data_IF_720905624426
#
_entry.id   IF_720905624426
#
_cell.length_a   1.000
_cell.length_b   1.000
_cell.length_c   1.000
_cell.angle_alpha   90.00
_cell.angle_beta   90.00
_cell.angle_gamma   90.00
#
_symmetry.space_group_name_H-M   'P 1'
#
loop_
_entity.id
_entity.type
_entity.pdbx_description
1 polymer ?
#
# COMPACT_ATOMS: atom_id res chain seq x y z
N UNK A 1 -15.35 -17.59 -7.55
CA UNK A 1 -13.77 -17.80 -7.55
C UNK A 1 -13.31 -17.76 -9.02
N UNK A 2 -13.07 -16.32 -9.54
CA UNK A 2 -11.74 -16.17 -9.78
C UNK A 2 -10.57 -16.23 -8.82
N UNK A 3 -10.02 -17.32 -7.61
CA UNK A 3 -8.85 -17.04 -7.07
C UNK A 3 -7.66 -16.77 -8.66
N UNK A 4 -6.92 -15.81 -8.46
CA UNK A 4 -6.41 -15.19 -9.13
C UNK A 4 -5.17 -16.84 -9.34
N UNK A 5 -5.63 -17.53 -10.67
CA UNK A 5 -4.67 -18.58 -11.45
C UNK A 5 -3.43 -17.99 -10.91
N UNK A 6 -2.51 -18.61 -10.10
CA UNK A 6 -1.04 -18.76 -10.55
C UNK A 6 -0.36 -18.51 -11.82
N UNK A 7 0.14 -17.61 -11.81
CA UNK A 7 0.67 -16.88 -13.51
C UNK A 7 1.80 -17.29 -13.28
N UNK A 8 2.74 -17.00 -12.46
CA UNK A 8 4.24 -17.54 -12.34
C UNK A 8 3.88 -18.99 -12.49
N UNK A 9 5.22 -19.30 -13.29
CA UNK A 9 4.83 -20.84 -14.19
C UNK A 9 6.12 -21.40 -13.12
N UNK A 10 6.21 -22.98 -13.25
CA UNK A 10 6.82 -24.04 -12.77
C UNK A 10 8.24 -23.56 -13.35
N UNK A 11 8.13 -23.29 -14.27
CA UNK A 11 9.65 -22.76 -14.75
C UNK A 11 10.46 -21.29 -14.13
N UNK A 12 9.39 -20.57 -14.17
CA UNK A 12 10.14 -19.11 -13.67
C UNK A 12 10.38 -19.30 -12.42
N UNK A 13 9.38 -20.05 -11.81
CA UNK A 13 9.83 -20.53 -10.09
C UNK A 13 11.32 -20.86 -10.03
N UNK A 14 11.82 -21.83 -10.79
CA UNK A 14 12.94 -22.45 -10.41
C UNK A 14 14.29 -21.94 -11.25
N UNK A 15 13.70 -21.02 -12.38
CA UNK A 15 14.76 -19.97 -12.81
C UNK A 15 15.23 -18.78 -11.39
N UNK A 16 14.18 -18.69 -10.65
CA UNK A 16 14.58 -17.64 -9.85
C UNK A 16 14.70 -18.18 -8.72
N UNK A 17 14.79 -19.17 -8.07
CA UNK A 17 15.67 -19.99 -7.19
C UNK A 17 16.71 -20.44 -7.59
N UNK A 18 17.43 -21.24 -8.54
CA UNK A 18 18.72 -21.14 -9.24
C UNK A 18 19.51 -19.77 -9.39
N UNK A 19 18.90 -19.09 -9.37
CA UNK A 19 19.45 -17.20 -9.55
C UNK A 19 20.08 -16.97 -8.13
N UNK A 20 18.92 -17.27 -7.18
CA UNK A 20 19.06 -16.84 -5.62
C UNK A 20 20.09 -17.55 -5.47
N UNK A 21 19.84 -19.00 -5.19
CA UNK A 21 21.05 -19.95 -4.38
C UNK A 21 21.86 -20.21 -5.16
N UNK A 22 22.59 -20.26 -6.34
CA UNK A 22 23.26 -20.00 -7.19
C UNK A 22 24.77 -18.91 -7.68
N UNK A 23 23.36 -18.05 -7.53
CA UNK A 23 23.85 -16.68 -8.67
C UNK A 23 23.60 -16.96 -9.80
N UNK A 24 25.12 -16.01 -10.72
CA UNK A 24 25.60 -16.72 -12.10
C UNK A 24 26.81 -15.81 -12.28
N UNK A 25 27.60 -16.38 -13.23
CA UNK A 25 28.22 -16.33 -13.74
C UNK A 25 28.66 -15.04 -14.95
N UNK A 26 29.67 -14.00 -14.48
CA UNK A 26 29.59 -13.48 -15.50
C UNK A 26 31.30 -13.13 -16.44
N UNK A 27 31.21 -13.74 -17.30
CA UNK A 27 32.21 -13.72 -18.36
C UNK A 27 33.12 -12.43 -18.51
N UNK A 28 34.55 -12.82 -18.16
CA UNK A 28 35.79 -11.60 -18.10
C UNK A 28 35.83 -11.61 -19.48
N UNK A 29 36.14 -10.41 -20.23
CA UNK A 29 36.35 -10.09 -21.32
C UNK A 29 38.24 -9.91 -21.45
N UNK A 30 38.73 -10.48 -20.06
CA UNK A 30 40.23 -10.47 -19.54
C UNK A 30 40.37 -11.32 -18.73
N UNK A 31 40.79 -12.21 -18.26
CA UNK A 31 40.23 -13.08 -17.15
C UNK A 31 39.60 -14.65 -16.68
N UNK A 32 39.53 -14.44 -15.20
CA UNK A 32 38.69 -15.76 -15.32
C UNK A 32 37.22 -15.62 -15.14
N UNK A 33 36.06 -16.25 -15.21
CA UNK A 33 34.94 -16.25 -14.99
C UNK A 33 34.77 -15.51 -13.48
N UNK A 34 33.88 -15.23 -13.09
CA UNK A 34 33.53 -14.75 -12.17
C UNK A 34 32.03 -15.11 -11.26
N UNK A 35 31.77 -16.04 -10.30
CA UNK A 35 30.70 -16.36 -10.15
C UNK A 35 29.71 -14.84 -8.99
N UNK A 36 28.68 -14.35 -9.55
CA UNK A 36 28.10 -13.37 -8.70
C UNK A 36 26.93 -14.07 -8.11
N UNK A 37 27.21 -14.43 -6.36
CA UNK A 37 26.02 -14.51 -5.96
C UNK A 37 25.23 -13.63 -5.03
N UNK A 38 24.41 -14.01 -4.74
CA UNK A 38 23.14 -13.40 -3.77
C UNK A 38 22.86 -13.66 -2.42
N UNK A 39 23.20 -13.06 -1.20
CA UNK A 39 22.47 -13.02 -0.26
C UNK A 39 21.26 -12.55 -0.01
N UNK A 40 20.20 -13.18 0.35
CA UNK A 40 18.95 -13.17 -0.07
C UNK A 40 18.06 -12.27 1.57
N UNK A 41 19.22 -12.60 2.74
CA UNK A 41 18.58 -11.41 4.14
C UNK A 41 19.63 -10.67 4.06
N UNK A 42 20.44 -10.58 3.32
CA UNK A 42 21.17 -9.04 2.89
C UNK A 42 21.78 -8.60 4.32
N UNK A 43 21.85 -7.77 5.12
CA UNK A 43 22.06 -7.22 6.21
C UNK A 43 21.76 -7.76 7.48
N UNK A 44 20.79 -8.81 7.14
CA UNK A 44 20.14 -8.98 8.48
C UNK A 44 20.87 -10.84 8.39
N UNK A 45 20.35 -11.15 9.63
CA UNK A 45 20.64 -12.56 9.79
C UNK A 45 19.37 -13.29 9.32
N UNK A 46 19.60 -14.41 8.49
CA UNK A 46 18.66 -15.37 8.40
C UNK A 46 17.07 -15.24 8.63
N UNK A 47 17.60 -15.43 10.47
CA UNK A 47 16.34 -15.73 11.26
C UNK A 47 15.44 -14.07 11.44
N UNK A 48 16.71 -12.99 11.69
CA UNK A 48 15.60 -11.77 11.48
C UNK A 48 15.37 -11.85 10.31
N UNK A 49 15.96 -11.78 9.15
CA UNK A 49 14.92 -11.61 7.44
C UNK A 49 13.73 -12.72 7.70
N UNK A 50 13.69 -13.67 8.23
CA UNK A 50 12.33 -14.75 7.64
C UNK A 50 11.14 -14.11 8.92
N UNK A 51 11.53 -13.63 10.12
CA UNK A 51 10.66 -13.34 11.12
C UNK A 51 9.82 -11.90 10.49
N UNK A 52 10.25 -11.42 9.40
CA UNK A 52 9.64 -10.59 8.72
C UNK A 52 8.78 -10.38 8.04
N UNK A 53 8.96 -12.17 7.59
CA UNK A 53 7.86 -12.65 6.77
C UNK A 53 6.54 -13.45 7.38
N UNK A 54 7.11 -14.34 8.69
CA UNK A 54 7.15 -15.53 9.00
C UNK A 54 7.07 -15.61 10.97
N UNK A 55 5.87 -15.98 11.28
CA UNK A 55 6.22 -16.73 12.86
C UNK A 55 6.86 -17.55 12.79
N UNK A 56 8.01 -17.48 12.64
CA UNK A 56 8.75 -18.74 13.50
C UNK A 56 8.50 -19.42 14.51
N UNK A 57 8.07 -18.74 15.45
CA UNK A 57 7.99 -19.62 16.72
C UNK A 57 6.52 -20.21 16.92
N UNK A 58 5.88 -19.91 15.86
CA UNK A 58 4.49 -20.70 15.87
C UNK A 58 4.74 -22.26 14.64
N UNK A 59 5.54 -22.22 13.90
CA UNK A 59 6.15 -22.63 12.71
C UNK A 59 6.80 -24.18 13.44
N UNK A 60 6.54 -25.10 13.16
CA UNK A 60 7.44 -26.72 13.79
C UNK A 60 8.98 -26.68 13.13
N UNK A 61 9.71 -27.27 14.20
CA UNK A 61 11.01 -27.55 13.88
C UNK A 61 11.21 -28.71 12.79
N UNK A 62 11.90 -28.80 12.36
CA UNK A 62 12.53 -30.05 11.16
C UNK A 62 13.56 -30.86 12.20
N UNK A 63 14.30 -30.05 13.33
CA UNK A 63 14.90 -30.57 14.31
C UNK A 63 14.11 -31.16 15.19
N UNK A 64 14.06 -32.25 15.90
CA UNK A 64 13.35 -32.91 16.86
C UNK A 64 13.72 -32.18 18.17
N UNK A 65 15.52 -31.75 18.18
CA UNK A 65 16.11 -31.47 19.07
C UNK A 65 15.16 -30.14 19.92
N UNK A 66 14.70 -29.11 19.01
CA UNK A 66 14.11 -27.91 18.82
C UNK A 66 13.42 -27.55 19.10
N UNK A 67 12.74 -26.37 19.54
CA UNK A 67 11.15 -26.21 19.87
C UNK A 67 10.30 -25.64 18.79
N UNK A 68 10.92 -24.85 17.99
CA UNK A 68 10.05 -24.12 16.86
C UNK A 68 11.32 -24.05 15.51
N UNK A 69 10.78 -23.93 14.22
CA UNK A 69 11.59 -22.79 13.26
C UNK A 69 12.28 -21.77 13.26
N UNK A 70 12.31 -21.00 14.51
CA UNK A 70 13.39 -19.95 14.45
C UNK A 70 14.65 -20.73 14.82
N UNK A 71 13.89 -21.77 16.78
CA UNK A 71 15.59 -21.87 16.93
C UNK A 71 16.19 -23.21 16.13
N UNK A 72 15.67 -23.34 15.07
CA UNK A 72 16.35 -24.79 14.08
C UNK A 72 16.71 -23.76 13.18
N UNK A 73 16.62 -22.61 12.24
CA UNK A 73 16.85 -21.98 11.58
C UNK A 73 18.09 -21.18 12.20
N UNK A 74 17.98 -20.67 13.35
CA UNK A 74 19.20 -20.18 13.91
C UNK A 74 20.19 -21.15 14.09
N UNK A 75 19.98 -22.55 14.83
CA UNK A 75 21.03 -22.91 14.91
C UNK A 75 21.85 -23.94 13.59
N UNK A 76 21.32 -23.65 12.85
CA UNK A 76 21.55 -24.44 11.23
C UNK A 76 22.32 -23.01 10.34
N UNK A 77 21.78 -22.46 10.55
CA UNK A 77 22.32 -20.93 9.71
C UNK A 77 23.21 -19.83 10.61
N UNK A 78 23.15 -19.81 12.03
CA UNK A 78 23.85 -19.01 13.04
C UNK A 78 24.85 -19.47 13.25
N UNK A 79 24.73 -20.47 14.10
CA UNK A 79 25.87 -21.28 15.17
C UNK A 79 26.15 -22.44 14.11
N UNK A 80 25.88 -23.07 13.17
CA UNK A 80 26.82 -23.94 12.01
C UNK A 80 26.07 -23.56 10.46
N UNK A 81 26.83 -22.50 10.23
CA UNK A 81 26.34 -22.22 9.05
C UNK A 81 26.73 -22.83 8.05
N UNK A 82 26.89 -23.96 8.02
CA UNK A 82 26.88 -24.78 6.78
C UNK A 82 26.22 -25.99 6.91
N UNK A 83 25.51 -26.34 7.69
CA UNK A 83 24.75 -27.56 8.10
C UNK A 83 23.67 -27.56 6.76
N UNK A 84 22.80 -26.22 6.54
CA UNK A 84 22.25 -26.06 5.25
C UNK A 84 23.23 -26.40 3.58
N UNK A 85 21.81 -27.22 2.65
CA UNK A 85 22.53 -26.42 1.46
C UNK A 85 22.12 -25.07 0.66
N UNK A 86 22.81 -24.61 -0.18
CA UNK A 86 22.47 -23.01 0.05
C UNK A 86 21.10 -23.02 -1.30
N UNK A 87 20.65 -23.99 -1.25
CA UNK A 87 18.78 -23.85 -1.61
C UNK A 87 17.79 -24.34 -0.58
N UNK A 88 17.87 -25.11 0.50
CA UNK A 88 17.23 -25.27 1.16
C UNK A 88 16.38 -24.31 1.53
N UNK A 89 16.48 -23.07 1.67
CA UNK A 89 15.07 -22.19 1.94
C UNK A 89 14.17 -22.44 0.88
N UNK A 90 14.13 -22.69 -0.33
CA UNK A 90 13.53 -22.71 -1.80
C UNK A 90 12.91 -24.33 -1.78
N UNK A 91 13.37 -25.11 -1.36
CA UNK A 91 13.36 -26.92 -0.67
C UNK A 91 12.39 -27.07 -0.16
N UNK A 92 12.70 -25.95 1.36
CA UNK A 92 11.47 -26.12 2.64
C UNK A 92 10.28 -26.29 2.67
N UNK A 93 9.81 -27.17 2.55
CA UNK A 93 7.96 -27.45 2.91
C UNK A 93 7.33 -26.24 3.99
N UNK A 94 8.05 -25.82 4.88
CA UNK A 94 7.57 -24.84 5.71
C UNK A 94 6.94 -23.59 5.30
N UNK A 95 7.62 -23.38 4.41
CA UNK A 95 8.08 -21.89 3.56
C UNK A 95 7.24 -22.01 2.19
N UNK A 96 6.27 -21.29 1.44
CA UNK A 96 5.15 -21.61 0.92
C UNK A 96 5.79 -20.78 -0.41
N UNK A 97 7.22 -21.19 -0.91
CA UNK A 97 8.19 -20.31 -1.78
C UNK A 97 8.20 -21.13 -3.05
N UNK A 98 7.71 -22.86 -2.88
CA UNK A 98 7.96 -23.41 -4.28
C UNK A 98 6.46 -23.87 -4.60
N UNK A 99 5.64 -23.94 -3.53
CA UNK A 99 3.99 -24.48 -3.60
C UNK A 99 3.34 -23.55 -3.78
N UNK A 100 3.33 -23.00 -2.83
CA UNK A 100 2.58 -21.44 -2.59
C UNK A 100 1.83 -20.75 -3.63
N UNK A 101 0.91 -19.85 -3.27
CA UNK A 101 0.43 -18.60 -4.19
C UNK A 101 1.72 -17.89 -5.31
N UNK A 102 1.06 -17.04 -5.89
CA UNK A 102 2.16 -16.06 -6.58
C UNK A 102 2.31 -15.06 -5.93
N UNK A 103 1.65 -14.77 -4.88
CA UNK A 103 1.64 -13.52 -4.19
C UNK A 103 2.74 -13.66 -3.00
N UNK A 104 2.66 -15.14 -2.15
CA UNK A 104 4.05 -15.16 -1.09
C UNK A 104 4.89 -15.06 -1.54
N UNK A 105 5.30 -15.94 -2.75
CA UNK A 105 6.80 -15.49 -3.55
C UNK A 105 6.88 -13.99 -3.92
N UNK A 106 6.05 -13.10 -4.34
CA UNK A 106 6.04 -12.01 -4.59
C UNK A 106 6.42 -10.99 -3.75
N UNK A 107 5.83 -11.73 -2.07
CA UNK A 107 6.41 -10.74 -1.50
C UNK A 107 7.60 -11.38 -0.58
N UNK A 108 8.01 -12.30 -0.64
CA UNK A 108 9.43 -12.72 -0.69
C UNK A 108 10.32 -11.73 -1.43
N UNK A 109 10.02 -11.64 -2.67
CA UNK A 109 10.93 -11.32 -3.50
C UNK A 109 10.91 -9.31 -3.41
N UNK A 110 9.71 -9.25 -2.65
CA UNK A 110 9.98 -7.68 -2.32
C UNK A 110 10.85 -7.42 -1.59
N UNK A 111 10.60 -8.32 0.08
CA UNK A 111 11.40 -8.10 1.08
C UNK A 111 12.83 -8.43 0.56
N UNK A 112 13.69 -9.22 -0.01
CA UNK A 112 14.64 -9.58 -0.50
C UNK A 112 15.26 -8.56 -1.05
N UNK A 113 14.82 -7.47 -1.56
CA UNK A 113 14.99 -5.66 -2.29
C UNK A 113 14.64 -5.16 -0.87
N UNK A 114 13.89 -5.63 0.18
CA UNK A 114 13.41 -3.79 0.97
C UNK A 114 14.92 -2.92 1.77
N UNK A 115 14.92 -1.99 1.46
CA UNK A 115 15.80 -1.09 1.91
C UNK A 115 16.96 -1.35 3.65
N UNK A 116 16.03 -2.01 4.19
CA UNK A 116 16.19 -2.42 5.39
C UNK A 116 16.50 -4.21 5.73
N UNK A 117 16.39 -4.74 4.29
CA UNK A 117 17.58 -6.25 4.12
C UNK A 117 18.71 -5.97 3.92
N UNK A 118 18.31 -5.57 2.38
CA UNK A 118 19.22 -5.78 1.25
C UNK A 118 20.75 -4.58 1.26
N UNK A 119 21.66 -5.62 0.86
CA UNK A 119 23.19 -4.62 1.00
C UNK A 119 23.23 -3.71 -0.27
N UNK A 120 23.23 -2.41 0.23
CA UNK A 120 23.62 -1.58 -0.98
C UNK A 120 25.25 -1.66 -1.80
N UNK A 121 25.76 -2.42 -0.90
CA UNK A 121 27.08 -2.79 -1.87
C UNK A 121 27.48 -3.42 -2.24
N UNK A 122 26.22 -4.42 -2.16
CA UNK A 122 25.76 -6.19 -3.13
C UNK A 122 25.26 -5.93 -4.35
N UNK A 123 25.37 -6.61 -5.20
CA UNK A 123 24.71 -6.58 -6.47
C UNK A 123 23.37 -6.53 -6.82
N UNK A 124 22.68 -6.40 -5.52
CA UNK A 124 21.47 -6.68 -5.71
C UNK A 124 20.60 -5.88 -6.46
N UNK A 125 20.86 -5.05 -7.26
CA UNK A 125 20.18 -4.25 -8.72
C UNK A 125 19.80 -5.29 -9.56
N UNK A 126 21.17 -5.96 -10.34
CA UNK A 126 21.15 -6.88 -11.18
C UNK A 126 20.79 -7.64 -11.09
N UNK A 127 20.36 -8.42 -9.32
CA UNK A 127 19.54 -9.71 -8.99
C UNK A 127 17.89 -8.97 -9.62
N UNK A 128 17.42 -7.86 -9.08
CA UNK A 128 16.38 -7.44 -8.91
C UNK A 128 16.05 -7.11 -10.44
N UNK A 129 16.78 -6.57 -11.46
CA UNK A 129 16.95 -6.76 -13.00
C UNK A 129 16.54 -7.88 -13.36
N UNK A 130 17.07 -8.84 -13.27
CA UNK A 130 17.28 -10.43 -13.77
C UNK A 130 15.70 -11.01 -13.35
N UNK A 131 15.13 -10.95 -12.02
CA UNK A 131 13.90 -11.43 -11.39
C UNK A 131 12.93 -10.39 -12.19
N UNK A 132 12.75 -9.28 -12.31
CA UNK A 132 12.56 -8.29 -12.76
C UNK A 132 11.88 -8.95 -14.16
N UNK A 133 12.77 -9.26 -15.08
CA UNK A 133 12.86 -9.58 -16.62
C UNK A 133 12.15 -11.35 -16.49
N UNK A 134 12.25 -11.75 -15.12
CA UNK A 134 11.30 -13.21 -15.32
C UNK A 134 9.95 -13.28 -14.88
N UNK A 135 9.60 -12.04 -13.98
CA UNK A 135 8.11 -12.45 -13.71
C UNK A 135 7.55 -11.53 -14.44
N UNK A 136 8.18 -10.86 -15.40
CA UNK A 136 7.63 -10.20 -16.57
C UNK A 136 6.93 -10.50 -17.24
N UNK A 137 7.63 -11.84 -17.39
CA UNK A 137 7.24 -13.00 -18.86
C UNK A 137 5.64 -13.24 -18.32
N UNK A 138 5.25 -13.51 -17.21
CA UNK A 138 4.07 -14.47 -16.69
C UNK A 138 3.54 -13.31 -16.26
N UNK A 139 3.22 -12.13 -16.47
CA UNK A 139 2.16 -10.83 -16.08
C UNK A 139 2.49 -9.85 -14.85
N UNK A 140 3.69 -10.14 -13.71
CA UNK A 140 3.98 -9.17 -13.40
C UNK A 140 5.10 -8.63 -13.38
N UNK A 141 5.37 -6.88 -12.60
CA UNK A 141 6.26 -6.50 -12.37
C UNK A 141 6.84 -5.91 -11.16
N UNK A 142 7.80 -5.65 -10.23
CA UNK A 142 7.89 -4.32 -9.41
C UNK A 142 7.69 -3.13 -9.74
N UNK A 143 7.27 -2.37 -9.07
CA UNK A 143 7.14 -0.97 -8.77
C UNK A 143 7.75 -0.23 -7.81
N UNK A 144 8.02 1.00 -7.97
CA UNK A 144 8.38 2.07 -6.73
C UNK A 144 7.33 1.93 -5.96
N UNK A 145 6.84 1.44 -5.03
CA UNK A 145 5.87 1.49 -3.89
C UNK A 145 5.96 2.95 -3.32
N UNK A 146 7.33 3.07 -2.70
CA UNK A 146 6.93 4.64 -1.89
C UNK A 146 8.88 4.70 -1.52
N UNK A 147 9.47 5.29 -0.46
CA UNK A 147 10.24 5.95 -0.79
C UNK A 147 10.80 5.78 1.46
N UNK A 148 11.56 5.74 1.43
CA UNK A 148 12.36 5.64 3.14
C UNK A 148 13.61 5.79 2.82
N UNK A 149 14.06 7.25 3.50
CA UNK A 149 14.93 8.14 4.08
C UNK A 149 16.13 7.93 2.92
N UNK A 150 15.24 8.44 1.67
CA UNK A 150 16.00 8.12 -0.03
C UNK A 150 16.39 6.78 -0.65
N UNK A 151 15.80 6.18 0.16
CA UNK A 151 15.91 4.30 -0.46
C UNK A 151 14.29 4.04 -0.96
N UNK A 152 14.63 3.28 -2.21
CA UNK A 152 13.39 2.84 -2.80
C UNK A 152 12.88 1.20 -2.35
N UNK A 153 11.63 1.79 -1.62
CA UNK A 153 10.75 -0.06 -1.23
C UNK A 153 10.27 -0.26 -2.70
N UNK A 154 9.79 -1.35 -2.77
CA UNK A 154 9.57 -1.86 -4.21
C UNK A 154 8.45 -2.75 -3.61
N UNK A 155 7.08 -2.61 -4.83
CA UNK A 155 5.98 -3.62 -4.47
C UNK A 155 6.05 -4.35 -5.46
N UNK A 156 4.75 -4.92 -5.69
CA UNK A 156 4.14 -6.11 -7.09
C UNK A 156 3.40 -5.75 -7.37
N UNK A 157 2.93 -5.69 -8.80
CA UNK A 157 1.37 -5.67 -9.42
C UNK A 157 1.22 -6.27 -10.94
N UNK A 158 0.24 -6.80 -10.93
CA UNK A 158 0.00 -7.21 -12.16
C UNK A 158 0.32 -6.21 -13.39
N UNK A 159 1.39 -6.57 -14.14
CA UNK A 159 1.19 -5.55 -15.35
C UNK A 159 0.05 -4.83 -16.34
N UNK A 160 -1.05 -5.08 -16.65
CA UNK A 160 -1.90 -4.79 -16.70
C UNK A 160 -2.80 -4.33 -16.21
N UNK A 161 -2.38 -3.89 -14.48
CA UNK A 161 -3.34 -3.59 -13.77
C UNK A 161 -2.78 -2.21 -12.82
N UNK A 162 -1.57 -1.66 -14.09
CA UNK A 162 -0.41 -0.63 -13.47
C UNK A 162 -1.60 0.81 -13.11
N UNK A 163 -2.25 1.37 -13.93
CA UNK A 163 -3.26 1.97 -14.17
C UNK A 163 -4.75 2.11 -14.03
N UNK A 164 -5.60 2.24 -12.54
CA UNK A 164 -6.94 2.24 -12.48
C UNK A 164 -7.59 3.81 -12.45
N UNK A 165 -6.93 4.61 -12.18
CA UNK A 165 -7.34 6.17 -12.51
C UNK A 165 -7.43 6.94 -13.50
N UNK A 166 -6.31 6.97 -13.97
CA UNK A 166 -5.63 7.71 -15.20
C UNK A 166 -5.42 6.46 -16.79
N UNK A 167 -6.27 6.60 -17.69
CA UNK A 167 -6.39 5.99 -18.77
C UNK A 167 -4.94 6.17 -19.60
N UNK A 168 -4.56 5.18 -20.12
CA UNK A 168 -3.04 4.90 -20.72
C UNK A 168 -3.37 6.33 -22.05
N UNK A 169 -4.06 6.77 -22.88
CA UNK A 169 -4.36 7.40 -23.82
C UNK A 169 -4.54 9.32 -23.44
N UNK A 170 -5.05 9.30 -21.57
CA UNK A 170 -4.99 10.10 -21.19
C UNK A 170 -3.37 10.42 -20.16
N UNK A 171 -2.85 9.44 -19.94
CA UNK A 171 -1.67 9.60 -19.42
C UNK A 171 -0.55 10.38 -20.74
N UNK A 172 -0.16 9.24 -21.82
CA UNK A 172 0.28 9.39 -22.93
C UNK A 172 -0.11 11.39 -23.21
N UNK A 173 -1.33 11.81 -23.52
CA UNK A 173 -1.71 13.02 -23.74
C UNK A 173 -1.35 14.30 -22.78
N UNK A 174 -1.27 13.77 -21.58
CA UNK A 174 -0.33 14.48 -20.78
C UNK A 174 1.58 14.52 -20.34
N UNK A 175 1.56 13.40 -20.85
CA UNK A 175 2.96 13.49 -21.38
C UNK A 175 3.52 14.40 -22.60
N UNK A 176 3.08 14.02 -23.45
CA UNK A 176 3.02 14.74 -24.76
C UNK A 176 3.11 16.57 -24.84
N UNK A 177 2.04 16.74 -23.55
CA UNK A 177 2.64 18.01 -23.04
C UNK A 177 3.69 18.60 -22.38
N UNK A 178 4.22 17.66 -21.47
CA UNK A 178 5.23 18.24 -20.74
C UNK A 178 6.62 17.39 -21.36
N UNK A 179 6.59 16.03 -21.71
CA UNK A 179 7.92 15.47 -22.57
C UNK A 179 8.27 16.24 -23.99
N UNK A 180 8.69 17.42 -24.22
CA UNK A 180 9.18 18.06 -25.83
C UNK A 180 10.54 17.99 -26.23
N UNK A 181 10.60 16.66 -26.57
CA UNK A 181 11.80 15.90 -27.32
C UNK A 181 12.98 15.68 -26.34
N UNK A 182 12.24 15.54 -25.22
CA UNK A 182 13.81 15.56 -23.85
C UNK A 182 14.05 16.72 -23.01
N UNK A 183 13.13 17.53 -23.55
CA UNK A 183 13.13 18.99 -22.60
C UNK A 183 11.30 18.51 -22.07
N UNK A 184 11.66 18.83 -20.75
CA UNK A 184 10.28 18.49 -19.66
C UNK A 184 10.11 19.98 -19.39
N UNK A 185 9.32 20.18 -20.08
CA UNK A 185 8.75 21.74 -19.97
C UNK A 185 9.90 22.69 -20.27
N UNK A 186 9.90 23.98 -19.59
CA UNK A 186 11.14 25.12 -19.73
C UNK A 186 11.80 24.68 -18.43
N UNK A 187 12.04 23.51 -17.87
CA UNK A 187 12.99 23.52 -16.63
C UNK A 187 14.34 23.26 -16.83
N UNK A 188 15.22 23.33 -16.57
CA UNK A 188 16.24 22.82 -16.08
C UNK A 188 16.04 21.82 -15.26
N UNK A 189 17.46 21.35 -15.33
CA UNK A 189 17.79 19.53 -15.00
C UNK A 189 17.58 20.10 -13.43
N UNK A 190 18.43 20.89 -12.53
CA UNK A 190 18.09 21.24 -11.21
C UNK A 190 16.51 21.60 -10.61
N UNK A 191 15.75 22.27 -11.24
CA UNK A 191 14.51 22.46 -11.08
C UNK A 191 13.49 21.48 -11.24
N UNK A 192 13.52 20.67 -12.26
CA UNK A 192 13.04 19.80 -12.53
C UNK A 192 13.81 18.47 -11.47
N UNK A 193 14.66 18.21 -10.96
CA UNK A 193 15.04 17.61 -9.71
C UNK A 193 14.08 17.85 -8.33
N UNK A 194 14.42 19.24 -8.14
CA UNK A 194 13.97 19.86 -7.31
C UNK A 194 11.93 19.83 -7.12
N UNK A 195 11.60 19.89 -8.38
CA UNK A 195 10.31 19.58 -8.29
C UNK A 195 9.83 18.36 -8.01
N UNK A 196 10.90 17.05 -8.84
CA UNK A 196 10.11 16.16 -8.36
C UNK A 196 10.57 15.76 -6.68
N UNK A 197 11.91 16.09 -6.25
CA UNK A 197 11.73 15.37 -5.29
C UNK A 197 10.96 16.15 -4.06
N UNK A 198 10.13 17.29 -4.59
CA UNK A 198 9.33 17.57 -3.47
C UNK A 198 8.11 17.09 -3.85
N UNK A 199 8.08 16.72 -4.87
CA UNK A 199 6.20 15.78 -5.22
C UNK A 199 6.01 14.79 -4.84
N UNK A 200 7.59 13.82 -5.24
CA UNK A 200 7.44 11.95 -5.03
C UNK A 200 8.68 12.04 -4.65
N UNK A 201 9.38 12.44 -3.52
CA UNK A 201 11.03 11.92 -2.84
C UNK A 201 11.93 11.61 -3.73
N UNK A 202 11.44 12.05 -4.44
CA UNK A 202 12.96 11.55 -5.66
C UNK A 202 13.50 12.75 -6.85
N UNK A 203 14.77 12.83 -7.15
CA UNK A 203 15.10 13.12 -8.07
C UNK A 203 15.52 12.58 -8.88
N UNK A 204 14.79 12.71 -9.97
CA UNK A 204 14.23 11.46 -11.13
C UNK A 204 16.05 11.60 -11.80
N UNK A 205 16.30 13.18 -11.60
CA UNK A 205 17.65 12.93 -13.28
C UNK A 205 18.60 11.93 -12.54
N UNK A 206 19.03 12.71 -11.03
CA UNK A 206 20.17 11.76 -10.35
C UNK A 206 19.94 10.89 -10.53
N UNK A 207 18.76 9.82 -9.63
CA UNK A 207 17.97 8.60 -9.67
C UNK A 207 18.64 7.46 -10.62
N UNK A 208 17.96 7.98 -11.96
CA UNK A 208 17.83 7.33 -13.13
C UNK A 208 19.14 7.35 -14.02
N UNK A 209 20.16 8.65 -13.80
CA UNK A 209 21.23 8.72 -14.53
C UNK A 209 20.77 8.91 -16.01
N UNK A 210 19.52 9.56 -16.28
CA UNK A 210 18.98 9.80 -17.69
C UNK A 210 18.95 11.24 -17.70
N UNK A 211 18.43 11.60 -18.89
CA UNK A 211 17.87 12.67 -18.88
C UNK A 211 16.43 13.35 -18.48
N UNK A 212 16.19 14.37 -18.83
CA UNK A 212 15.01 14.93 -17.90
C UNK A 212 13.84 14.02 -18.43
N UNK A 213 13.40 13.63 -19.87
CA UNK A 213 12.63 13.20 -20.39
C UNK A 213 12.64 11.45 -20.41
N UNK A 214 14.20 10.97 -20.56
CA UNK A 214 13.93 9.69 -20.27
C UNK A 214 13.24 9.30 -18.89
N UNK A 215 14.23 10.06 -17.86
CA UNK A 215 13.89 9.84 -16.24
C UNK A 215 12.45 10.10 -15.79
N UNK A 216 11.55 11.03 -16.17
CA UNK A 216 9.93 11.10 -16.41
C UNK A 216 9.27 9.52 -16.98
N UNK A 217 9.93 9.61 -18.03
CA UNK A 217 8.99 8.53 -18.74
C UNK A 217 9.59 7.16 -18.11
N UNK A 218 10.83 6.83 -17.50
CA UNK A 218 11.13 5.62 -16.37
C UNK A 218 10.53 5.67 -15.09
N UNK A 219 10.04 6.79 -14.68
CA UNK A 219 9.38 6.73 -13.48
C UNK A 219 7.86 6.40 -13.65
N UNK A 220 7.63 7.41 -14.78
CA UNK A 220 6.04 6.71 -15.26
C UNK A 220 5.74 5.94 -15.07
N UNK A 221 7.04 4.87 -15.98
CA UNK A 221 6.73 3.48 -16.22
C UNK A 221 6.60 2.48 -14.48
N UNK A 222 7.51 2.87 -13.99
CA UNK A 222 7.86 2.30 -12.66
C UNK A 222 7.40 2.57 -11.32
N UNK A 223 6.78 3.79 -11.57
CA UNK A 223 6.22 4.42 -10.19
C UNK A 223 4.64 3.55 -10.14
N UNK A 224 4.64 4.05 -8.57
CA UNK A 224 3.17 3.54 -8.28
C UNK A 224 1.81 4.73 -8.50
N UNK A 225 0.58 4.17 -9.22
CA UNK A 225 -0.05 5.22 -9.61
C UNK A 225 -0.32 6.41 -9.29
N UNK A 226 -0.82 6.48 -7.47
CA UNK A 226 -0.83 7.54 -7.04
C UNK A 226 0.03 8.92 -7.07
N UNK A 227 1.49 8.37 -7.16
CA UNK A 227 2.40 9.24 -6.85
C UNK A 227 3.14 9.54 -8.82
N UNK A 228 2.74 8.64 -9.84
CA UNK A 228 2.85 8.87 -10.53
C UNK A 228 1.82 10.16 -11.40
N UNK A 229 0.52 10.06 -10.73
CA UNK A 229 -0.54 11.29 -10.51
C UNK A 229 0.04 13.04 -10.30
N UNK A 230 0.64 12.51 -9.07
CA UNK A 230 1.18 13.46 -7.89
C UNK A 230 2.28 14.14 -8.67
N UNK A 231 2.67 13.69 -9.85
CA UNK A 231 4.24 14.63 -10.34
C UNK A 231 3.60 14.90 -11.82
N UNK A 232 2.25 14.07 -12.35
CA UNK A 232 1.58 14.96 -13.46
C UNK A 232 0.87 15.82 -13.19
N UNK A 233 0.18 16.35 -12.18
CA UNK A 233 -0.65 17.37 -11.66
C UNK A 233 0.15 18.45 -11.54
N UNK A 234 1.49 18.02 -10.78
CA UNK A 234 2.31 19.20 -10.36
C UNK A 234 3.11 19.54 -11.45
N UNK A 235 3.40 18.99 -12.70
CA UNK A 235 3.79 19.20 -13.98
C UNK A 235 2.60 20.51 -14.83
N UNK A 236 1.59 19.75 -14.49
CA UNK A 236 0.54 20.19 -15.29
C UNK A 236 0.24 21.74 -14.73
N UNK A 237 -0.02 22.16 -13.06
CA UNK A 237 -0.01 23.50 -11.93
C UNK A 237 1.32 24.09 -13.02
N UNK A 238 2.43 23.97 -12.96
CA UNK A 238 3.46 24.44 -13.26
C UNK A 238 3.39 25.15 -14.70
N UNK A 239 2.70 23.87 -15.90
CA UNK A 239 2.37 24.63 -16.90
C UNK A 239 1.37 25.96 -16.78
N UNK A 240 0.83 25.55 -15.95
CA UNK A 240 -0.64 26.45 -15.86
C UNK A 240 -0.53 27.54 -15.53
N UNK A 241 0.62 27.80 -14.66
CA UNK A 241 0.59 29.20 -13.93
C UNK A 241 2.15 29.98 -14.33
N UNK A 242 2.71 29.23 -15.04
CA UNK A 242 4.27 29.80 -15.93
C UNK A 242 3.48 30.67 -17.12
N UNK A 243 3.80 31.82 -17.59
CA UNK A 243 3.71 33.02 -18.60
C UNK A 243 3.76 32.74 -19.60
N UNK A 244 4.64 32.11 -19.74
CA UNK A 244 5.55 31.21 -20.76
C UNK A 244 4.27 30.13 -21.91
N UNK A 245 3.67 29.53 -20.79
CA UNK A 245 2.70 28.53 -21.71
C UNK A 245 1.39 29.65 -22.01
N UNK A 246 1.12 30.49 -21.82
CA UNK A 246 0.15 31.45 -22.14
C UNK A 246 -0.61 31.30 -23.49
N UNK A 247 0.24 31.64 -24.53
CA UNK A 247 -0.66 31.34 -25.62
C UNK A 247 -0.94 29.68 -26.23
N UNK A 248 -0.46 28.91 -25.55
CA UNK A 248 -0.64 27.17 -25.78
C UNK A 248 -1.62 26.56 -24.99
N UNK A 249 -1.92 27.46 -23.60
CA UNK A 249 -3.49 27.56 -22.94
C UNK A 249 -4.99 27.92 -23.49
N UNK A 250 -4.59 29.01 -24.64
CA UNK A 250 -5.84 28.77 -25.63
C UNK A 250 -6.37 27.68 -26.57
N UNK A 251 -5.46 26.68 -26.33
CA UNK A 251 -5.78 25.76 -27.53
C UNK A 251 -6.92 24.57 -26.86
N UNK A 252 -7.36 23.38 -27.96
CA UNK A 252 -8.12 23.05 -27.32
C UNK A 252 -7.45 21.85 -26.58
N UNK A 253 -5.92 21.23 -26.95
CA UNK A 253 -5.46 20.25 -26.19
C UNK A 253 -5.36 20.73 -24.88
N UNK A 254 -5.27 22.22 -24.10
CA UNK A 254 -4.95 22.45 -22.98
C UNK A 254 -6.41 22.35 -22.16
N UNK A 255 -7.67 22.41 -22.95
CA UNK A 255 -9.13 22.19 -22.47
C UNK A 255 -9.33 20.34 -21.93
N UNK A 256 -8.13 19.71 -22.95
CA UNK A 256 -8.70 18.31 -22.84
C UNK A 256 -7.68 17.71 -21.90
N UNK A 257 -6.79 18.69 -21.59
CA UNK A 257 -5.94 17.95 -20.42
C UNK A 257 -6.37 18.87 -19.03
N UNK A 258 -6.78 19.96 -19.18
CA UNK A 258 -7.50 20.45 -17.79
C UNK A 258 -8.90 19.41 -17.36
N UNK A 259 -9.39 19.08 -18.02
CA UNK A 259 -10.78 18.00 -17.89
C UNK A 259 -10.28 16.86 -17.03
N UNK A 260 -8.83 16.17 -18.26
CA UNK A 260 -8.15 15.10 -17.03
C UNK A 260 -8.00 15.56 -15.93
N UNK A 261 -7.20 16.39 -15.64
CA UNK A 261 -6.44 17.30 -14.58
C UNK A 261 -7.43 17.33 -12.99
N UNK A 262 -8.23 17.90 -13.78
CA UNK A 262 -9.38 18.34 -12.69
C UNK A 262 -10.49 16.68 -12.45
N UNK A 263 -10.39 15.79 -13.28
CA UNK A 263 -11.22 14.52 -12.77
C UNK A 263 -10.32 13.92 -12.25
N UNK A 264 -8.95 13.52 -12.32
CA UNK A 264 -8.68 12.84 -11.25
C UNK A 264 -7.87 13.71 -10.11
N UNK A 265 -7.80 15.16 -9.92
CA UNK A 265 -7.86 15.73 -8.65
C UNK A 265 -9.14 15.32 -8.18
N UNK A 266 -10.25 15.21 -8.34
CA UNK A 266 -11.47 14.97 -8.00
C UNK A 266 -11.99 13.64 -7.58
N UNK A 267 -11.63 12.69 -8.43
CA UNK A 267 -10.95 11.37 -7.55
C UNK A 267 -10.08 11.19 -6.54
N UNK A 268 -9.14 12.12 -6.65
CA UNK A 268 -7.74 12.03 -5.48
C UNK A 268 -8.65 12.63 -4.42
N UNK A 269 -8.99 13.55 -4.44
CA UNK A 269 -9.84 14.81 -3.53
C UNK A 269 -11.11 13.84 -2.76
N UNK A 270 -11.52 12.98 -3.65
CA UNK A 270 -13.05 11.92 -2.61
C UNK A 270 -12.24 11.08 -1.95
N UNK A 271 -10.71 10.61 -1.76
CA UNK A 271 -10.42 9.43 -1.47
C UNK A 271 -9.05 10.24 -0.59
N UNK A 272 -8.70 11.53 -0.98
CA UNK A 272 -7.74 12.03 0.13
C UNK A 272 -8.27 13.37 0.75
N UNK A 273 -9.36 14.32 0.01
CA UNK A 273 -9.98 15.03 1.33
C UNK A 273 -10.45 14.20 1.97
N UNK A 274 -10.82 13.13 1.84
CA UNK A 274 -11.78 12.14 3.45
C UNK A 274 -10.77 11.95 4.18
N UNK A 275 -9.70 11.16 3.90
CA UNK A 275 -8.29 11.00 4.72
C UNK A 275 -7.07 12.27 5.07
N UNK A 276 -7.50 13.12 4.51
CA UNK A 276 -6.42 13.88 4.72
C UNK A 276 -7.31 15.17 5.25
N UNK A 277 -8.27 15.65 5.00
CA UNK A 277 -8.97 16.64 5.87
C UNK A 277 -9.47 15.97 7.39
N UNK A 278 -9.52 14.80 7.21
CA UNK A 278 -9.54 13.85 9.10
C UNK A 278 -8.02 13.72 9.18
N UNK A 279 -6.87 13.61 8.50
CA UNK A 279 -5.78 14.01 9.39
C UNK A 279 -5.39 15.13 9.96
N UNK A 280 -6.16 16.42 9.28
CA UNK A 280 -5.78 17.63 9.80
C UNK A 280 -7.33 18.54 10.31
N UNK A 281 -7.99 17.52 10.62
CA UNK A 281 -9.16 17.94 11.82
C UNK A 281 -8.91 16.98 12.92
N UNK A 282 -8.45 16.05 12.79
CA UNK A 282 -8.41 15.26 14.07
C UNK A 282 -7.00 15.06 15.32
N UNK A 283 -7.08 15.82 15.69
CA UNK A 283 -5.70 16.80 16.63
C UNK A 283 -5.23 15.84 17.66
N UNK A 284 -5.33 14.45 17.30
CA UNK A 284 -4.84 13.26 17.65
C UNK A 284 -4.06 12.08 17.05
N UNK A 285 -2.50 12.71 17.41
CA UNK A 285 -1.83 11.59 16.40
C UNK A 285 -2.45 10.31 16.29
N UNK A 286 -2.70 9.73 17.26
CA UNK A 286 -3.30 8.31 16.85
C UNK A 286 -4.50 7.97 16.23
N UNK A 287 -5.41 8.64 16.21
CA UNK A 287 -6.72 8.53 14.91
C UNK A 287 -6.11 8.13 13.68
N UNK A 288 -5.02 9.53 13.30
CA UNK A 288 -4.45 9.72 12.07
C UNK A 288 -3.82 8.75 11.64
N UNK A 289 -2.56 8.04 12.81
CA UNK A 289 -2.04 6.91 12.50
C UNK A 289 -2.65 5.57 12.22
N UNK A 290 -3.97 5.28 12.98
CA UNK A 290 -4.88 4.23 13.00
C UNK A 290 -5.52 4.58 11.35
N UNK A 291 -5.99 5.77 10.69
CA UNK A 291 -6.32 5.63 9.26
C UNK A 291 -5.58 5.66 8.49
N UNK A 292 -4.19 5.99 8.66
CA UNK A 292 -3.36 5.58 7.25
C UNK A 292 -2.74 3.98 7.32
N UNK A 293 -2.47 3.26 8.47
CA UNK A 293 -2.33 1.94 8.94
C UNK A 293 -3.54 1.23 8.38
N UNK A 294 -4.91 1.68 8.66
CA UNK A 294 -6.23 0.82 7.79
C UNK A 294 -5.94 0.42 6.52
N UNK A 295 -5.85 1.97 5.87
CA UNK A 295 -5.84 2.10 4.28
C UNK A 295 -4.76 0.82 3.70
N UNK A 296 -3.64 1.33 4.25
CA UNK A 296 -2.46 0.01 3.95
C UNK A 296 -3.14 -1.42 4.03
N UNK A 297 -3.30 -1.43 5.25
CA UNK A 297 -3.95 -3.35 5.44
C UNK A 297 -4.53 -3.63 4.62
N UNK A 298 -5.72 -2.61 3.82
CA UNK A 298 -6.55 -2.89 3.12
C UNK A 298 -6.24 -4.00 1.69
N UNK A 299 -4.91 -3.74 1.61
CA UNK A 299 -4.15 -4.79 0.30
C UNK A 299 -3.28 -5.76 1.08
N UNK A 300 -2.54 -5.48 1.90
CA UNK A 300 -1.91 -6.34 2.68
C UNK A 300 -2.33 -7.55 3.78
N UNK A 301 -3.26 -7.00 4.63
CA UNK A 301 -4.39 -7.56 5.48
C UNK A 301 -5.50 -7.65 5.64
N UNK A 302 -6.52 -7.45 4.47
CA UNK A 302 -8.09 -7.57 4.62
C UNK A 302 -8.69 -7.78 5.77
N UNK A 303 -8.58 -8.92 6.22
CA UNK A 303 -8.96 -9.29 7.59
C UNK A 303 -8.73 -8.30 8.55
N UNK A 304 -7.05 -7.81 8.86
CA UNK A 304 -6.68 -7.02 9.78
C UNK A 304 -7.32 -5.70 9.98
N UNK A 305 -7.14 -5.24 8.78
CA UNK A 305 -7.92 -3.85 8.06
C UNK A 305 -9.10 -3.67 8.73
N UNK A 306 -10.26 -4.82 9.60
CA UNK A 306 -11.49 -4.49 9.31
C UNK A 306 -11.35 -5.14 10.75
N UNK A 307 -10.75 -5.50 11.40
CA UNK A 307 -10.43 -5.49 12.86
C UNK A 307 -9.96 -4.15 13.29
N UNK A 308 -9.23 -3.62 12.80
CA UNK A 308 -8.36 -2.28 13.04
C UNK A 308 -10.19 -0.67 12.54
N UNK A 309 -10.76 -1.21 11.23
CA UNK A 309 -11.75 -0.34 11.25
C UNK A 309 -12.75 -0.16 12.37
N UNK A 310 -13.16 -1.89 12.85
CA UNK A 310 -14.16 -1.68 14.23
C UNK A 310 -12.99 -1.21 15.35
N UNK A 311 -11.72 -1.26 15.61
CA UNK A 311 -11.19 -0.22 16.67
C UNK A 311 -11.43 0.92 16.70
N UNK A 312 -11.09 1.40 15.65
CA UNK A 312 -11.36 3.03 15.38
C UNK A 312 -12.70 3.38 15.68
N UNK A 313 -13.74 2.83 15.30
CA UNK A 313 -15.31 3.15 15.84
C UNK A 313 -15.23 3.16 17.07
N UNK A 314 -14.77 2.20 18.04
CA UNK A 314 -14.54 2.08 19.00
C UNK A 314 -13.80 3.13 20.30
N UNK A 315 -13.03 3.38 19.60
CA UNK A 315 -12.14 4.52 20.15
C UNK A 315 -12.66 5.93 19.88
N UNK A 316 -13.17 6.21 18.52
CA UNK A 316 -13.67 7.41 18.65
C UNK A 316 -15.00 7.66 19.52
N UNK A 317 -15.54 6.24 20.00
CA UNK A 317 -16.97 6.74 20.43
C UNK A 317 -16.58 6.69 21.68
N UNK A 318 -15.71 6.28 22.42
CA UNK A 318 -15.49 6.26 23.75
C UNK A 318 -14.65 7.64 23.89
N UNK A 319 -13.60 8.01 23.19
CA UNK A 319 -13.32 9.24 23.93
C UNK A 319 -14.26 10.48 23.50
N UNK A 320 -15.26 10.36 22.49
CA UNK A 320 -16.65 11.28 22.41
C UNK A 320 -17.22 11.57 24.28
N UNK A 321 -17.60 10.31 24.77
CA UNK A 321 -18.17 9.80 25.89
C UNK A 321 -17.23 10.83 26.78
N UNK A 322 -16.14 10.08 26.66
CA UNK A 322 -14.90 10.71 27.67
C UNK A 322 -14.91 12.36 28.02
N UNK A 323 -14.46 12.64 26.67
CA UNK A 323 -14.87 14.53 26.09
C UNK A 323 -15.68 15.22 26.85
N UNK A 324 -17.33 14.44 26.67
CA UNK A 324 -18.66 15.07 27.44
C UNK A 324 -18.97 14.60 28.54
N UNK A 325 -17.81 14.15 29.42
CA UNK A 325 -18.03 13.69 30.95
C UNK A 325 -19.16 12.63 31.24
N UNK A 326 -19.19 11.71 29.73
CA UNK A 326 -20.18 10.52 30.17
C UNK A 326 -19.42 9.33 30.43
N UNK A 327 -20.18 8.62 31.12
CA UNK A 327 -19.73 6.90 32.08
C UNK A 327 -19.65 6.23 30.74
N UNK A 328 -18.66 5.77 30.14
CA UNK A 328 -18.18 4.79 28.99
C UNK A 328 -18.53 2.85 29.83
N UNK A 329 -19.84 2.68 28.96
CA UNK A 329 -20.54 1.60 29.48
C UNK A 329 -19.32 0.11 29.00
N UNK A 330 -19.65 -0.12 30.35
CA UNK A 330 -18.76 -1.32 30.16
C UNK A 330 -18.95 -2.79 29.45
N UNK A 331 -18.39 -3.63 28.77
CA UNK A 331 -19.34 -4.79 27.99
C UNK A 331 -20.06 -4.93 26.98
N UNK A 332 -20.53 -3.10 26.72
CA UNK A 332 -21.53 -2.83 25.47
C UNK A 332 -20.94 -3.17 24.20
N UNK A 333 -22.09 -3.76 23.30
CA UNK A 333 -21.21 -4.22 21.62
C UNK A 333 -21.44 -2.40 20.70
N UNK A 334 -20.29 -2.50 20.31
CA UNK A 334 -19.89 -1.64 19.08
C UNK A 334 -21.15 -1.19 18.76
N UNK A 335 -21.99 -1.18 18.38
CA UNK A 335 -23.14 -0.75 17.50
C UNK A 335 -24.26 0.19 18.51
N UNK A 336 -24.44 -0.50 20.10
CA UNK A 336 -24.91 -0.06 21.18
C UNK A 336 -24.38 1.29 21.79
N UNK A 337 -22.74 0.99 21.65
CA UNK A 337 -22.12 2.38 21.68
C UNK A 337 -22.02 3.50 20.62
N UNK A 338 -22.07 2.71 19.48
CA UNK A 338 -22.33 4.18 18.29
C UNK A 338 -23.57 4.99 18.73
N UNK A 339 -24.83 4.12 19.32
CA UNK A 339 -25.78 4.78 19.58
C UNK A 339 -26.28 5.24 20.42
N UNK A 340 -25.76 5.24 21.48
CA UNK A 340 -25.25 6.00 22.81
C UNK A 340 -24.43 7.04 22.39
N UNK A 341 -23.34 7.72 21.48
CA UNK A 341 -22.84 8.09 21.08
C UNK A 341 -23.91 9.21 20.35
N UNK A 342 -24.43 8.50 19.17
CA UNK A 342 -25.21 9.49 18.04
C UNK A 342 -26.55 10.15 19.16
N UNK A 343 -26.86 9.43 20.31
CA UNK A 343 -27.99 10.01 21.27
C UNK A 343 -27.44 11.55 21.74
N UNK A 344 -26.05 11.06 22.38
CA UNK A 344 -25.74 12.25 22.87
C UNK A 344 -25.64 13.45 22.10
N UNK A 345 -24.72 13.05 21.19
CA UNK A 345 -24.56 14.06 19.98
C UNK A 345 -26.14 14.79 19.23
N UNK A 346 -27.15 14.25 19.58
CA UNK A 346 -28.43 14.93 18.86
C UNK A 346 -28.90 14.31 17.34
N UNK A 347 -27.81 13.26 17.06
CA UNK A 347 -27.91 12.96 15.78
C UNK A 347 -29.06 11.54 15.03
N UNK A 348 -29.59 11.17 16.01
CA UNK A 348 -29.99 9.63 16.03
C UNK A 348 -31.87 10.31 14.80
N UNK A 349 -32.18 9.28 13.91
CA UNK A 349 -33.48 9.36 13.15
C UNK A 349 -34.65 9.75 14.22
N UNK A 350 -34.79 10.02 15.20
CA UNK A 350 -35.83 10.79 16.26
C UNK A 350 -35.71 12.35 16.49
N UNK A 351 -34.36 12.73 16.19
CA UNK A 351 -33.86 14.31 16.29
C UNK A 351 -33.78 14.94 14.83
N UNK A 352 -35.07 14.18 14.04
CA UNK A 352 -35.33 14.63 12.79
C UNK A 352 -37.20 15.43 12.93
N UNK A 353 -37.29 16.24 12.75
CA UNK A 353 -38.43 17.03 12.64
C UNK A 353 -38.82 16.27 11.29
N UNK A 354 -40.55 15.46 11.75
CA UNK A 354 -41.09 15.18 9.94
C UNK A 354 -41.19 16.34 8.98
N UNK A 355 -41.77 17.50 9.98
CA UNK A 355 -41.80 18.83 8.80
C UNK A 355 -41.09 19.64 8.00
N UNK A 356 -39.48 18.61 8.27
CA UNK A 356 -38.33 18.51 6.85
C UNK A 356 -38.83 18.82 6.04
N UNK A 357 -38.32 19.28 4.79
CA UNK A 357 -38.22 18.74 3.65
C UNK A 357 -36.85 17.20 3.53
N UNK A 358 -37.34 16.12 2.83
CA UNK A 358 -36.58 14.88 2.59
C UNK A 358 -36.42 14.03 4.36
N UNK A 359 -36.88 14.67 5.42
CA UNK A 359 -36.66 14.00 6.81
C UNK A 359 -36.77 12.26 6.36
N UNK A 360 -37.58 11.89 5.85
CA UNK A 360 -37.51 10.27 5.39
C UNK A 360 -36.05 9.77 4.89
N UNK A 361 -35.79 10.56 4.30
CA UNK A 361 -34.46 10.28 3.49
C UNK A 361 -33.58 10.35 4.77
N UNK A 362 -33.02 11.50 5.33
CA UNK A 362 -32.12 11.59 6.52
C UNK A 362 -32.25 10.53 7.65
N UNK A 363 -33.71 10.47 8.50
CA UNK A 363 -33.67 9.42 9.02
C UNK A 363 -33.07 7.95 8.74
N UNK A 364 -33.50 7.95 7.04
CA UNK A 364 -32.52 6.32 6.88
C UNK A 364 -31.22 6.17 6.63
N UNK A 365 -30.82 7.76 6.10
CA UNK A 365 -29.21 7.78 6.15
C UNK A 365 -28.47 7.26 7.77
N UNK A 366 -29.18 8.31 8.52
CA UNK A 366 -28.33 8.38 9.92
C UNK A 366 -28.95 6.81 11.08
N UNK A 367 -30.27 6.22 10.34
CA UNK A 367 -30.49 4.60 10.38
C UNK A 367 -29.21 3.48 10.11
N UNK A 368 -28.87 3.73 8.75
CA UNK A 368 -27.69 3.08 8.51
C UNK A 368 -26.64 3.08 8.72
N UNK A 369 -26.11 4.67 9.06
CA UNK A 369 -24.80 5.27 9.56
C UNK A 369 -24.93 4.13 10.73
N UNK A 370 -25.79 4.03 11.64
CA UNK A 370 -25.45 3.24 13.26
C UNK A 370 -25.55 1.68 12.85
N UNK A 371 -26.13 1.57 11.67
CA UNK A 371 -25.60 0.01 11.28
C UNK A 371 -24.67 -0.68 10.55
N UNK A 372 -23.82 0.71 10.33
CA UNK A 372 -22.15 -0.03 10.08
C UNK A 372 -21.60 -0.52 10.87
N UNK A 373 -21.81 -0.06 11.96
CA UNK A 373 -20.79 -0.32 13.86
C UNK A 373 -21.57 -1.82 14.05
N UNK A 374 -22.85 -1.92 13.58
CA UNK A 374 -22.99 -4.02 13.91
C UNK A 374 -22.71 -5.01 12.41
N UNK A 375 -22.47 -3.94 11.53
CA UNK A 375 -21.80 -4.34 10.20
C UNK A 375 -20.85 -4.80 10.70
N UNK A 376 -20.14 -4.04 11.02
CA UNK A 376 -18.07 -4.05 11.68
C UNK A 376 -18.44 -5.39 12.12
N UNK A 377 -18.52 -5.27 13.05
CA UNK A 377 -18.52 -6.22 14.39
C UNK A 377 -19.22 -7.90 13.88
N UNK A 378 -20.28 -7.96 13.00
CA UNK A 378 -20.13 -8.94 12.65
C UNK A 378 -19.75 -9.79 11.20
N UNK A 379 -19.05 -8.75 10.62
CA UNK A 379 -17.75 -8.48 9.57
C UNK A 379 -16.47 -9.43 9.93
N UNK A 380 -16.30 -8.79 11.31
CA UNK A 380 -14.88 -8.96 12.28
C UNK A 380 -15.20 -10.22 13.11
N UNK A 381 -16.66 -10.60 13.42
CA UNK A 381 -16.76 -11.64 14.12
C UNK A 381 -16.94 -13.23 13.32
N UNK A 382 -17.03 -12.71 12.09
CA UNK A 382 -17.42 -13.93 10.88
C UNK A 382 -16.23 -14.20 10.34
N UNK A 383 -15.01 -13.08 9.84
CA UNK A 383 -14.23 -12.99 9.40
C UNK A 383 -12.68 -12.53 10.13
N UNK A 384 -12.94 -12.19 11.46
CA UNK A 384 -11.50 -11.65 11.56
C UNK A 384 -10.18 -13.08 12.45
N UNK A 385 -9.37 -12.33 12.89
CA UNK A 385 -8.39 -13.72 13.34
C UNK A 385 -8.11 -14.45 14.17
N UNK A 386 -9.30 -14.11 15.45
CA UNK A 386 -9.41 -14.50 16.59
C UNK A 386 -9.46 -16.00 16.71
N UNK A 387 -10.06 -16.58 15.56
CA UNK A 387 -10.15 -18.41 16.08
C UNK A 387 -9.78 -18.90 14.67
N UNK A 388 -8.94 -20.21 14.84
CA UNK A 388 -8.29 -21.07 14.16
C UNK A 388 -9.25 -21.25 13.26
N UNK A 389 -8.87 -21.16 11.64
CA UNK A 389 -9.83 -21.78 10.76
C UNK A 389 -9.14 -22.78 9.71
N UNK A 390 -10.24 -24.01 9.38
CA UNK A 390 -9.59 -24.78 8.81
C UNK A 390 -9.25 -24.39 7.20
N UNK A 391 -8.76 -25.25 6.22
CA UNK A 391 -7.85 -24.45 5.04
C UNK A 391 -8.41 -24.18 3.99
N UNK A 392 -9.84 -24.51 3.95
CA UNK A 392 -10.73 -24.00 2.89
C UNK A 392 -11.61 -22.86 3.24
N UNK A 393 -11.19 -21.98 4.22
CA UNK A 393 -11.71 -21.00 4.82
C UNK A 393 -11.26 -19.66 3.79
N UNK A 394 -12.78 -19.28 3.21
CA UNK A 394 -12.49 -18.16 2.08
C UNK A 394 -12.63 -16.65 2.88
N UNK A 395 -11.58 -16.13 2.92
CA UNK A 395 -11.21 -14.68 3.47
C UNK A 395 -12.22 -13.32 2.91
N UNK A 396 -11.95 -12.63 3.24
CA UNK A 396 -12.45 -11.61 2.34
C UNK A 396 -11.19 -10.54 1.84
N UNK A 397 -11.61 -10.51 0.25
CA UNK A 397 -10.83 -9.87 -0.39
C UNK A 397 -10.89 -7.99 -0.05
N UNK A 398 -9.43 -7.46 -0.68
CA UNK A 398 -8.98 -6.14 -0.54
C UNK A 398 -10.74 -5.06 -0.92
N UNK A 399 -11.54 -5.52 -2.02
CA UNK A 399 -12.83 -4.67 -2.17
C UNK A 399 -13.81 -4.73 -0.88
N UNK A 400 -13.74 -5.94 0.10
CA UNK A 400 -14.00 -5.89 0.74
C UNK A 400 -13.56 -4.95 2.55
N UNK A 401 -12.56 -4.63 2.46
CA UNK A 401 -11.66 -4.19 3.25
C UNK A 401 -11.86 -3.03 3.13
N UNK A 402 -11.66 -2.53 1.77
CA UNK A 402 -11.83 -1.44 1.13
C UNK A 402 -13.03 -0.69 1.53
N UNK A 403 -14.57 -1.31 1.23
CA UNK A 403 -16.03 -1.12 1.78
C UNK A 403 -15.72 -0.83 3.75
N UNK A 404 -15.42 -1.49 4.25
CA UNK A 404 -15.29 -1.65 5.38
C UNK A 404 -14.73 -0.52 6.07
N UNK A 405 -13.32 -0.32 5.93
CA UNK A 405 -12.78 0.56 6.21
C UNK A 405 -13.18 2.21 6.01
N UNK A 406 -13.80 1.91 4.47
CA UNK A 406 -14.17 3.42 4.09
C UNK A 406 -15.55 3.38 4.83
N UNK A 407 -16.44 3.18 4.77
CA UNK A 407 -17.57 3.39 6.10
C UNK A 407 -17.22 3.53 7.22
N UNK A 408 -16.00 2.81 8.03
CA UNK A 408 -15.92 3.11 9.38
C UNK A 408 -15.19 4.57 9.19
N UNK A 409 -14.21 4.83 8.23
CA UNK A 409 -14.05 5.85 8.26
C UNK A 409 -15.04 7.13 7.73
N UNK A 410 -15.85 7.31 7.40
CA UNK A 410 -17.23 8.13 7.09
C UNK A 410 -17.83 8.24 8.41
N UNK A 411 -18.14 6.95 9.44
CA UNK A 411 -18.72 7.23 10.40
C UNK A 411 -18.17 7.56 11.46
N UNK A 412 -16.73 7.35 11.28
CA UNK A 412 -15.71 8.38 12.54
C UNK A 412 -15.61 9.74 12.51
N UNK A 413 -16.25 9.95 10.81
CA UNK A 413 -15.71 11.71 9.95
C UNK A 413 -17.57 12.31 11.10
N UNK A 414 -17.92 11.64 10.61
CA UNK A 414 -19.55 12.27 10.94
C UNK A 414 -19.79 12.75 12.48
N UNK A 415 -19.53 11.61 13.34
CA UNK A 415 -19.60 11.43 14.95
C UNK A 415 -18.46 12.53 15.32
N UNK A 416 -17.72 12.65 14.87
CA UNK A 416 -16.09 13.74 14.65
C UNK A 416 -17.02 15.03 14.77
N UNK A 417 -17.27 15.33 13.85
CA UNK A 417 -17.22 16.77 13.11
C UNK A 417 -18.79 17.43 14.10
N UNK A 418 -19.42 16.22 14.14
CA UNK A 418 -20.69 16.47 15.08
C UNK A 418 -20.20 17.17 16.09
N UNK A 419 -19.53 16.43 17.26
CA UNK A 419 -18.80 16.40 18.53
C UNK A 419 -18.07 18.08 18.56
N UNK A 420 -17.46 18.06 17.16
CA UNK A 420 -16.61 19.27 17.24
C UNK A 420 -16.98 20.60 17.30
N UNK A 421 -18.22 20.64 16.59
CA UNK A 421 -19.29 21.63 16.59
C UNK A 421 -19.75 21.63 17.38
N UNK A 422 -20.72 20.58 18.13
CA UNK A 422 -21.35 21.05 19.10
C UNK A 422 -20.60 21.39 20.27
N UNK A 423 -19.46 21.19 20.43
CA UNK A 423 -18.61 21.63 21.83
C UNK A 423 -18.17 22.86 21.53
N UNK A 424 -18.32 23.47 20.57
CA UNK A 424 -18.48 25.33 20.70
C UNK A 424 -19.36 25.76 20.98
N UNK A 425 -20.44 25.14 20.84
CA UNK A 425 -22.24 26.10 21.90
C UNK A 425 -22.24 25.54 23.06
N UNK A 426 -21.49 24.85 24.18
CA UNK A 426 -21.70 24.86 25.26
C UNK A 426 -19.88 25.61 25.87
#
# INVERSE_FOLDING_TARGET
MLGMMNKITSITRKKIFNLLSNGYVESAILGEDVRITFNFYGTLSCVEFLTRLYNLKDMPSKDSRLNNAEEDIYRHTVLNPNDYPEDWLFTDDRFPLYNGTDEQLLDFLCEIFNPEVRDEQSYWKTFFEKIQELIKVDGYEFYIEHIISNCIVYGWRLKDDKFRIIQPSELNLLIALFNRGGYVLDLSTPAFDELTLKEIGLKLTDFYGKSKGKSLMAYIKEGKENAVIKLLVALFDYYSSNSYYEEERKGDNYQKCLSIVNRIRSGIAYISNSAQELEQRFSSEYMTSQISIMMHMTSENPTEAIGKAKELIESCCKTILEERNEPIPKNEKIGALTRITMSLLKVTPNDIDDAIPAAKAMKQILGNLSAIADGMATLRNSYGSGHGRVASYKGLEERHAKLAVGSSIILVEFLWCTHERTKKDN
#
